data_IF_338283626127
#
_entry.id   IF_338283626127
#
_cell.length_a   1.000
_cell.length_b   1.000
_cell.length_c   1.000
_cell.angle_alpha   90.00
_cell.angle_beta   90.00
_cell.angle_gamma   90.00
#
_symmetry.space_group_name_H-M   'P 1'
#
loop_
_entity.id
_entity.type
_entity.pdbx_description
1 polymer ?
#
# COMPACT_ATOMS: atom_id res chain seq x y z
N UNK A 1 14.30 -0.16 6.64
CA UNK A 1 14.16 1.68 6.99
C UNK A 1 13.47 1.62 7.59
N UNK A 2 11.95 1.73 7.45
CA UNK A 2 10.78 1.32 8.26
C UNK A 2 10.93 1.18 10.00
N UNK A 3 11.27 0.02 10.21
CA UNK A 3 11.26 -0.33 11.78
C UNK A 3 11.98 0.66 12.70
N UNK A 4 12.61 1.63 11.94
CA UNK A 4 13.73 2.40 13.07
C UNK A 4 12.54 3.64 13.29
N UNK A 5 11.57 3.78 12.14
CA UNK A 5 10.34 5.05 12.51
C UNK A 5 9.34 4.72 13.24
N UNK A 6 9.27 3.27 13.43
CA UNK A 6 8.02 2.57 13.96
C UNK A 6 6.56 2.77 12.82
N UNK A 7 7.02 2.67 11.57
CA UNK A 7 6.02 2.72 10.53
C UNK A 7 5.76 1.16 10.08
N UNK A 8 4.82 0.60 10.22
CA UNK A 8 4.35 -0.28 9.65
C UNK A 8 3.90 -0.31 8.22
N UNK A 9 4.56 -1.06 7.52
CA UNK A 9 3.94 -1.46 5.94
C UNK A 9 2.42 -2.10 6.11
N UNK A 10 1.70 -1.43 5.51
CA UNK A 10 -0.18 -2.22 5.29
C UNK A 10 0.48 -2.85 3.81
N UNK A 11 -0.49 -4.62 3.94
CA UNK A 11 -0.36 -4.78 3.11
C UNK A 11 -1.19 -4.93 2.30
N UNK A 12 -1.61 -4.94 0.98
CA UNK A 12 -2.89 -4.99 0.48
C UNK A 12 -2.78 -6.10 -0.91
N UNK A 13 -3.73 -7.08 -1.05
CA UNK A 13 -4.08 -7.54 -2.31
C UNK A 13 -4.29 -7.03 -3.36
N UNK A 14 -3.53 -7.19 -4.43
CA UNK A 14 -3.63 -6.20 -5.53
C UNK A 14 -3.95 -7.32 -6.98
N UNK A 15 -4.17 -6.72 -8.00
CA UNK A 15 -3.81 -7.60 -9.20
C UNK A 15 -2.44 -7.78 -9.89
N UNK A 16 -2.16 -8.83 -10.85
CA UNK A 16 -0.53 -9.31 -10.91
C UNK A 16 -0.43 -8.18 -11.51
N UNK A 17 -1.17 -7.54 -12.29
CA UNK A 17 -1.00 -6.57 -13.17
C UNK A 17 -0.53 -5.15 -12.95
N UNK A 18 -0.98 -4.72 -11.16
CA UNK A 18 -1.34 -4.08 -10.95
C UNK A 18 -2.41 -2.42 -11.12
N UNK A 19 -3.14 -3.37 -11.92
CA UNK A 19 -4.65 -2.31 -12.35
C UNK A 19 -5.17 -2.01 -11.19
N UNK A 20 -5.85 -2.65 -10.31
CA UNK A 20 -6.40 -2.29 -9.18
C UNK A 20 -6.02 -3.36 -7.74
N UNK A 21 -6.25 -2.72 -7.02
CA UNK A 21 -5.91 -3.10 -5.27
C UNK A 21 -7.26 -3.69 -4.60
N UNK A 22 -7.30 -5.16 -4.26
CA UNK A 22 -8.48 -5.13 -3.69
C UNK A 22 -9.19 -5.13 -1.92
N UNK A 23 -9.32 -3.84 -1.86
CA UNK A 23 -9.74 -3.17 -0.94
C UNK A 23 -10.94 -2.71 -0.32
N UNK A 24 -12.04 -2.65 0.62
CA UNK A 24 -12.88 -1.53 0.38
C UNK A 24 -14.32 -2.80 -0.21
N UNK A 25 -14.81 -1.91 -1.03
CA UNK A 25 -15.86 -2.38 -2.34
C UNK A 25 -15.50 -3.78 -3.36
N UNK A 26 -13.76 -3.55 -3.38
CA UNK A 26 -13.49 -4.05 -4.48
C UNK A 26 -12.74 -5.66 -3.48
N UNK A 27 -13.12 -5.94 -2.24
CA UNK A 27 -12.56 -6.82 -1.32
C UNK A 27 -12.79 -8.14 -2.21
N UNK A 28 -14.69 -7.70 -2.16
CA UNK A 28 -15.14 -9.58 -3.07
C UNK A 28 -14.83 -10.10 -3.72
N UNK A 29 -14.12 -9.37 -5.11
CA UNK A 29 -14.03 -9.66 -6.53
C UNK A 29 -13.23 -10.74 -6.82
N UNK A 30 -13.58 -12.02 -7.66
CA UNK A 30 -12.83 -12.90 -7.92
C UNK A 30 -11.85 -12.72 -8.98
N UNK A 31 -12.37 -11.21 -10.05
CA UNK A 31 -11.57 -10.77 -11.04
C UNK A 31 -11.45 -9.69 -10.89
N UNK A 32 -10.25 -9.33 -11.81
CA UNK A 32 -9.99 -7.47 -11.84
C UNK A 32 -10.72 -7.00 -13.03
N UNK A 33 -10.98 -5.99 -12.76
CA UNK A 33 -12.69 -5.57 -13.62
C UNK A 33 -12.03 -4.61 -15.49
N UNK A 34 -10.94 -4.91 -14.79
CA UNK A 34 -9.65 -3.98 -15.55
C UNK A 34 -8.83 -4.72 -16.95
N UNK A 35 -8.33 -6.02 -16.41
CA UNK A 35 -7.66 -7.01 -17.27
C UNK A 35 -8.20 -8.68 -17.26
N UNK A 36 -9.53 -8.93 -16.65
CA UNK A 36 -10.17 -10.21 -16.05
C UNK A 36 -9.12 -11.45 -15.54
N UNK A 37 -7.82 -10.80 -14.90
CA UNK A 37 -6.89 -11.86 -14.54
C UNK A 37 -7.53 -12.14 -13.47
N UNK A 38 -7.81 -13.05 -12.87
CA UNK A 38 -8.11 -13.85 -11.34
C UNK A 38 -7.31 -13.72 -10.08
N UNK A 39 -8.35 -13.00 -9.19
CA UNK A 39 -7.42 -12.34 -8.23
C UNK A 39 -6.98 -13.53 -7.31
N UNK A 40 -7.45 -14.88 -7.05
CA UNK A 40 -7.39 -15.75 -6.38
C UNK A 40 -6.50 -16.40 -7.02
N UNK A 41 -5.06 -17.17 -6.41
CA UNK A 41 -4.42 -18.91 -7.30
C UNK A 41 -5.65 -19.90 -6.61
N UNK A 42 -5.14 -21.05 -7.78
CA UNK A 42 -5.80 -22.52 -7.75
C UNK A 42 -6.23 -22.52 -5.80
N UNK A 43 -4.89 -22.09 -5.08
CA UNK A 43 -5.19 -22.83 -3.70
C UNK A 43 -5.40 -21.38 -2.94
N UNK A 44 -6.33 -20.92 -3.53
CA UNK A 44 -7.27 -19.69 -2.85
C UNK A 44 -6.68 -18.57 -1.91
N UNK A 45 -5.01 -18.28 -2.58
CA UNK A 45 -4.11 -16.82 -2.00
C UNK A 45 -4.15 -15.81 -3.00
N UNK A 46 -4.35 -14.79 -2.40
CA UNK A 46 -3.76 -13.29 -3.30
C UNK A 46 -2.53 -13.94 -4.15
N UNK A 47 -2.34 -13.69 -5.56
CA UNK A 47 -1.73 -13.75 -6.46
C UNK A 47 -0.76 -13.10 -6.20
N UNK A 48 -1.13 -11.64 -5.69
CA UNK A 48 -0.20 -10.58 -5.63
C UNK A 48 -0.86 -9.86 -4.35
N UNK A 49 0.83 -9.18 -3.66
CA UNK A 49 0.73 -8.76 -2.22
C UNK A 49 1.08 -7.67 -2.49
N UNK A 50 0.61 -6.13 -2.42
CA UNK A 50 1.44 -4.75 -2.50
C UNK A 50 1.65 -4.04 -1.28
N UNK A 51 2.97 -4.13 -0.78
CA UNK A 51 3.46 -3.06 0.77
C UNK A 51 3.34 -1.59 0.53
N UNK A 52 2.19 -0.48 1.01
CA UNK A 52 1.80 0.61 1.11
C UNK A 52 2.65 0.61 2.43
N UNK A 53 3.63 1.88 2.93
CA UNK A 53 4.07 2.88 3.55
C UNK A 53 3.18 3.60 3.52
N UNK A 54 2.29 4.14 5.05
CA UNK A 54 1.45 5.21 5.41
C UNK A 54 2.34 6.27 5.18
N UNK A 55 2.60 7.34 4.72
CA UNK A 55 3.26 8.65 4.30
C UNK A 55 2.73 9.39 5.54
N UNK A 56 1.07 9.25 5.93
CA UNK A 56 0.81 10.47 7.24
C UNK A 56 1.76 10.34 7.98
N UNK A 57 1.95 9.29 9.23
CA UNK A 57 3.15 9.41 9.91
C UNK A 57 4.05 9.93 9.68
N UNK A 58 4.76 9.77 8.75
CA UNK A 58 6.16 10.09 7.98
C UNK A 58 5.79 11.50 8.15
N UNK A 59 4.88 12.04 7.57
CA UNK A 59 4.48 13.72 7.31
C UNK A 59 4.92 14.17 8.65
N UNK A 60 4.12 13.80 9.58
CA UNK A 60 4.06 14.20 10.95
C UNK A 60 5.22 13.85 11.87
N UNK A 61 6.15 13.31 11.44
CA UNK A 61 7.75 13.34 12.16
C UNK A 61 8.19 14.59 11.50
N UNK A 62 8.25 14.94 9.98
CA UNK A 62 8.98 15.96 9.44
C UNK A 62 8.49 16.90 9.41
N UNK A 63 7.29 17.45 10.16
CA UNK A 63 6.95 18.80 11.02
C UNK A 63 7.02 18.67 12.54
N UNK A 64 7.72 17.72 12.69
CA UNK A 64 7.91 17.55 14.68
C UNK A 64 9.58 18.22 14.30
N UNK A 65 10.14 18.02 13.45
CA UNK A 65 11.82 18.96 13.75
C UNK A 65 11.90 20.48 13.20
N UNK A 66 12.36 21.29 13.48
CA UNK A 66 12.52 22.61 12.80
C UNK A 66 13.58 22.51 11.51
N UNK A 67 14.67 21.46 11.76
CA UNK A 67 15.67 21.13 10.58
C UNK A 67 14.90 20.71 9.45
N UNK A 68 14.16 19.52 9.53
CA UNK A 68 13.11 18.91 8.43
C UNK A 68 12.42 20.08 8.19
N UNK A 69 11.83 20.99 8.94
CA UNK A 69 10.44 21.70 8.43
C UNK A 69 11.24 22.79 7.51
N UNK A 70 12.42 23.63 7.78
CA UNK A 70 13.43 23.79 6.21
C UNK A 70 13.86 23.31 5.47
N UNK A 71 14.41 22.39 5.37
CA UNK A 71 14.30 21.39 4.23
C UNK A 71 13.37 21.60 3.37
N UNK A 72 12.04 21.04 3.85
CA UNK A 72 10.73 21.09 3.11
C UNK A 72 10.28 22.49 2.40
N UNK A 73 10.71 23.35 3.05
CA UNK A 73 10.31 24.67 2.18
C UNK A 73 10.98 24.93 1.05
N UNK A 74 11.55 24.03 0.37
CA UNK A 74 12.34 23.85 -0.90
C UNK A 74 12.31 23.01 -2.02
#
# INVERSE_FOLDING_TARGET
>A
ISILAHIEPAWYNCCLNSCAVYTGSFSDLSECLYCDEAHLSPTDKSRRMFGYLPIIPCLQGFFQDPESIQQLLY
#
